data_IF_632102284075
#
_entry.id   IF_632102284075
#
_cell.length_a   1.000
_cell.length_b   1.000
_cell.length_c   1.000
_cell.angle_alpha   90.00
_cell.angle_beta   90.00
_cell.angle_gamma   90.00
#
_symmetry.space_group_name_H-M   'P 1'
#
loop_
_entity.id
_entity.type
_entity.pdbx_description
1 polymer ?
#
# COMPACT_ATOMS: atom_id res chain seq x y z
N UNK A 1 10.34 11.94 -12.55
CA UNK A 1 9.02 12.16 -12.12
C UNK A 1 9.25 11.41 -10.60
N UNK A 2 8.48 11.70 -9.63
CA UNK A 2 8.39 10.55 -7.98
C UNK A 2 7.61 9.69 -8.48
N UNK A 3 7.24 8.91 -7.23
CA UNK A 3 6.04 7.84 -7.24
C UNK A 3 5.14 8.57 -6.87
N UNK A 4 4.92 9.61 -6.47
CA UNK A 4 3.60 10.17 -6.01
C UNK A 4 3.03 11.32 -7.07
N UNK A 5 3.99 11.67 -7.88
CA UNK A 5 3.97 12.50 -8.97
C UNK A 5 3.03 11.44 -10.65
N UNK A 6 3.65 10.30 -10.38
CA UNK A 6 2.93 9.24 -11.19
C UNK A 6 1.57 8.61 -10.70
N UNK A 7 1.24 8.78 -9.41
CA UNK A 7 0.15 7.63 -8.62
C UNK A 7 -0.54 9.10 -9.29
N UNK A 8 -0.67 10.51 -8.81
CA UNK A 8 -1.41 11.32 -9.45
C UNK A 8 -1.77 11.55 -10.63
N UNK A 9 -1.03 11.69 -11.70
CA UNK A 9 -0.82 11.50 -13.23
C UNK A 9 -2.19 9.79 -13.23
N UNK A 10 -1.81 9.02 -13.02
CA UNK A 10 -2.54 7.26 -13.20
C UNK A 10 -4.04 7.76 -12.06
N UNK A 11 -3.70 8.35 -11.38
CA UNK A 11 -5.52 8.50 -10.57
C UNK A 11 -6.13 9.37 -11.32
N UNK A 12 -5.69 10.30 -12.30
CA UNK A 12 -6.89 11.79 -12.53
C UNK A 12 -6.87 10.51 -13.83
N UNK A 13 -5.70 10.34 -14.51
CA UNK A 13 -6.36 9.64 -15.80
C UNK A 13 -7.47 8.59 -15.63
N UNK A 14 -7.24 7.49 -14.82
CA UNK A 14 -8.06 6.33 -14.31
C UNK A 14 -9.12 6.91 -13.79
N UNK A 15 -8.90 7.93 -13.28
CA UNK A 15 -10.19 7.99 -12.41
C UNK A 15 -10.45 7.34 -11.15
N UNK A 16 -9.63 6.75 -10.26
CA UNK A 16 -9.33 6.06 -9.36
C UNK A 16 -8.54 5.93 -8.33
N UNK A 17 -8.80 5.87 -7.33
CA UNK A 17 -7.87 5.53 -5.87
C UNK A 17 -7.23 4.36 -5.33
N UNK A 18 -8.06 2.98 -6.35
CA UNK A 18 -7.90 1.66 -5.71
C UNK A 18 -6.38 1.23 -6.33
N UNK A 19 -5.99 0.25 -5.31
CA UNK A 19 -4.84 -0.51 -5.02
C UNK A 19 -5.29 -1.69 -5.30
N UNK A 20 -4.75 -2.38 -6.24
CA UNK A 20 -5.52 -4.08 -6.04
C UNK A 20 -3.84 -5.02 -5.37
N UNK A 21 -4.46 -5.70 -3.92
CA UNK A 21 -3.52 -6.28 -3.86
C UNK A 21 -3.30 -7.72 -4.25
N UNK A 22 -2.43 -8.35 -4.37
CA UNK A 22 -1.72 -9.56 -5.24
C UNK A 22 -1.47 -10.18 -4.38
N UNK A 23 -2.11 -11.15 -3.61
CA UNK A 23 -1.61 -11.88 -2.26
C UNK A 23 -1.91 -13.48 -2.84
N UNK A 24 -1.59 -13.91 -3.79
CA UNK A 24 -1.92 -15.44 -3.90
C UNK A 24 -1.53 -16.71 -2.56
N UNK A 25 -2.81 -17.37 -2.64
CA UNK A 25 -3.24 -18.31 -1.06
C UNK A 25 -2.99 -19.68 -1.81
N UNK A 26 -2.06 -19.86 -1.19
CA UNK A 26 -1.71 -22.10 -2.11
C UNK A 26 -3.10 -22.88 -1.58
N UNK A 27 -3.32 -22.06 -0.31
CA UNK A 27 -5.42 -23.24 -0.09
C UNK A 27 -6.12 -22.88 -1.25
N UNK A 28 -6.12 -21.93 -2.15
CA UNK A 28 -7.18 -21.37 -3.23
C UNK A 28 -7.16 -21.74 -4.35
N UNK A 29 -5.67 -21.40 -4.85
CA UNK A 29 -4.67 -21.29 -6.16
C UNK A 29 -4.18 -22.80 -6.10
N UNK A 30 -4.00 -23.68 -7.01
CA UNK A 30 -3.35 -24.86 -7.61
C UNK A 30 -2.03 -24.30 -8.52
N UNK A 31 -1.28 -25.23 -8.29
CA UNK A 31 0.20 -25.18 -9.07
C UNK A 31 0.89 -24.49 -8.80
N UNK A 32 1.37 -24.15 -7.36
CA UNK A 32 2.39 -23.51 -6.55
C UNK A 32 2.25 -22.22 -7.43
N UNK A 33 3.51 -21.68 -7.35
CA UNK A 33 4.53 -20.03 -7.67
C UNK A 33 3.72 -19.95 -9.39
N UNK A 34 3.85 -21.01 -10.11
CA UNK A 34 3.79 -20.89 -11.12
C UNK A 34 1.90 -20.49 -11.26
N UNK A 35 0.89 -21.83 -10.90
CA UNK A 35 -0.23 -21.32 -10.48
C UNK A 35 -0.60 -19.77 -10.11
N UNK A 36 -0.18 -19.61 -8.95
CA UNK A 36 -0.26 -17.92 -8.66
C UNK A 36 0.08 -17.08 -9.25
N UNK A 37 1.21 -17.12 -10.47
CA UNK A 37 1.80 -16.20 -11.07
C UNK A 37 0.44 -16.11 -12.24
N UNK A 38 -0.05 -17.25 -13.14
CA UNK A 38 -0.46 -17.56 -14.05
C UNK A 38 -2.18 -16.80 -13.14
N UNK A 39 -3.01 -17.03 -12.37
CA UNK A 39 -3.71 -16.45 -11.65
C UNK A 39 -3.50 -14.43 -11.28
N UNK A 40 -2.66 -14.66 -10.81
CA UNK A 40 -2.68 -12.84 -10.70
C UNK A 40 -2.37 -12.45 -11.79
N UNK A 41 -1.53 -12.60 -12.79
CA UNK A 41 -0.97 -11.96 -14.10
C UNK A 41 -2.84 -11.70 -14.72
N UNK A 42 -3.42 -12.95 -14.86
CA UNK A 42 -4.78 -12.70 -15.09
C UNK A 42 -5.99 -11.52 -14.48
N UNK A 43 -5.89 -11.43 -13.12
CA UNK A 43 -6.28 -10.36 -12.57
C UNK A 43 -5.68 -8.94 -13.09
N UNK A 44 -4.39 -8.76 -12.86
CA UNK A 44 -3.58 -7.75 -13.31
C UNK A 44 -4.27 -7.17 -14.54
N UNK A 45 -4.37 -8.27 -15.72
CA UNK A 45 -5.00 -7.80 -16.97
C UNK A 45 -6.32 -7.04 -17.05
N UNK A 46 -7.17 -7.60 -15.97
CA UNK A 46 -8.60 -7.53 -16.23
C UNK A 46 -8.69 -6.15 -15.06
N UNK A 47 -7.78 -6.27 -14.43
CA UNK A 47 -7.88 -4.86 -13.48
C UNK A 47 -6.95 -3.25 -13.55
N UNK A 48 -6.18 -3.74 -14.56
CA UNK A 48 -4.73 -2.45 -14.76
C UNK A 48 -5.89 -1.24 -15.25
N UNK A 49 -6.85 -1.15 -15.74
CA UNK A 49 -8.03 -0.12 -15.84
C UNK A 49 -8.48 0.55 -14.71
N UNK A 50 -8.69 -0.09 -13.76
CA UNK A 50 -9.46 0.37 -12.73
C UNK A 50 -8.96 0.64 -11.73
N UNK A 51 -7.02 0.48 -11.72
CA UNK A 51 -6.57 0.42 -10.43
C UNK A 51 -5.45 1.67 -10.55
N UNK A 52 -4.72 2.15 -10.03
CA UNK A 52 -3.46 3.04 -10.03
C UNK A 52 -2.38 2.79 -9.09
N UNK A 53 -2.51 1.37 -9.00
CA UNK A 53 -1.71 0.92 -7.94
C UNK A 53 -2.09 -0.44 -7.75
N UNK A 54 -0.92 -1.66 -8.10
CA UNK A 54 -0.47 -2.73 -7.44
C UNK A 54 0.32 -3.11 -6.06
N UNK A 55 -0.23 -3.98 -5.34
CA UNK A 55 0.89 -3.84 -4.03
C UNK A 55 0.87 -5.76 -3.43
N UNK A 56 1.53 -5.98 -4.01
CA UNK A 56 2.15 -7.55 -3.52
C UNK A 56 2.45 -7.51 -2.17
N UNK A 57 1.52 -8.38 -1.08
CA UNK A 57 2.75 -8.53 -0.04
C UNK A 57 3.27 -9.33 -0.21
N UNK A 58 4.69 -9.54 0.37
CA UNK A 58 6.08 -10.16 0.18
C UNK A 58 5.72 -11.55 0.75
N UNK A 59 5.05 -11.80 1.78
CA UNK A 59 4.77 -13.06 2.51
C UNK A 59 4.29 -14.06 1.66
N UNK A 60 2.86 -13.57 0.86
CA UNK A 60 1.95 -14.20 0.09
C UNK A 60 3.20 -14.89 -1.42
N UNK A 61 4.63 -14.24 -1.33
CA UNK A 61 4.93 -14.58 -2.48
C UNK A 61 6.32 -15.79 -1.99
N UNK A 62 7.01 -14.87 -0.52
CA UNK A 62 8.03 -16.03 0.26
C UNK A 62 7.69 -17.32 0.30
N UNK A 63 6.47 -17.34 0.70
CA UNK A 63 5.86 -19.02 1.16
C UNK A 63 6.39 -19.95 -0.15
N UNK A 64 5.92 -19.60 -1.42
CA UNK A 64 6.57 -20.63 -2.71
C UNK A 64 8.23 -20.02 -2.62
N UNK A 65 8.72 -20.46 -1.79
CA UNK A 65 10.69 -19.99 -2.02
C UNK A 65 10.82 -19.15 -2.93
N UNK A 66 12.10 -19.94 -3.48
CA UNK A 66 12.49 -18.99 -4.92
C UNK A 66 12.18 -18.80 -5.87
N UNK A 67 11.23 -19.34 -6.14
CA UNK A 67 9.73 -19.65 -7.43
C UNK A 67 8.59 -18.61 -6.85
N UNK A 68 8.61 -18.45 -6.07
CA UNK A 68 7.47 -17.48 -5.83
C UNK A 68 8.40 -15.78 -6.31
N UNK A 69 9.03 -16.32 -5.22
CA UNK A 69 10.42 -14.24 -5.73
C UNK A 69 10.54 -14.25 -7.38
N UNK A 70 10.90 -15.43 -7.97
CA UNK A 70 11.06 -15.11 -9.57
C UNK A 70 9.50 -15.02 -9.71
N UNK A 71 8.30 -15.43 -9.34
CA UNK A 71 7.14 -15.02 -10.31
C UNK A 71 6.95 -13.72 -10.54
N UNK A 72 6.89 -13.36 -9.15
CA UNK A 72 6.88 -11.71 -8.59
C UNK A 72 7.46 -10.58 -9.69
N UNK A 73 8.46 -11.34 -10.06
CA UNK A 73 10.02 -10.48 -10.53
C UNK A 73 8.82 -10.53 -12.22
N UNK A 74 8.83 -12.06 -12.74
CA UNK A 74 8.29 -11.87 -13.94
C UNK A 74 6.70 -11.39 -14.09
N UNK A 75 6.61 -11.23 -13.07
CA UNK A 75 4.96 -10.18 -13.42
C UNK A 75 5.14 -8.51 -13.76
N UNK A 76 6.16 -8.44 -12.21
CA UNK A 76 6.52 -7.10 -11.78
C UNK A 76 7.09 -6.58 -13.45
N UNK A 77 7.75 -7.35 -14.01
CA UNK A 77 8.43 -6.89 -15.70
C UNK A 77 7.29 -7.09 -16.38
N UNK A 78 6.19 -8.23 -16.82
CA UNK A 78 5.39 -7.67 -17.43
C UNK A 78 4.57 -6.01 -17.62
N UNK A 79 4.58 -5.81 -16.21
CA UNK A 79 3.54 -4.67 -16.25
C UNK A 79 4.17 -3.63 -15.97
N UNK A 80 4.68 -2.98 -16.43
CA UNK A 80 6.25 -1.53 -16.27
C UNK A 80 4.91 0.04 -16.03
N UNK A 81 3.77 -0.24 -16.95
CA UNK A 81 3.03 0.87 -16.58
C UNK A 81 2.15 1.28 -15.31
N UNK A 82 1.59 0.35 -14.49
CA UNK A 82 1.06 0.56 -13.09
C UNK A 82 2.07 0.70 -12.37
N UNK A 83 2.52 1.52 -11.21
CA UNK A 83 3.22 0.83 -9.99
C UNK A 83 3.07 -0.30 -9.39
N UNK A 84 4.11 -0.47 -8.92
CA UNK A 84 3.63 -1.69 -7.68
C UNK A 84 4.46 -1.23 -6.63
N UNK A 85 3.96 -1.46 -5.61
CA UNK A 85 3.84 -1.43 -4.19
C UNK A 85 4.34 -2.31 -3.18
N UNK A 86 5.46 -2.97 -3.17
CA UNK A 86 5.75 -3.99 -2.20
C UNK A 86 5.63 -3.92 -0.61
N UNK A 87 4.69 -4.79 -0.26
CA UNK A 87 4.03 -4.77 0.93
C UNK A 87 4.92 -5.44 1.91
N UNK A 88 6.01 -5.47 2.15
CA UNK A 88 6.88 -5.90 2.87
C UNK A 88 7.53 -5.51 4.36
N UNK A 89 6.98 -4.77 5.10
CA UNK A 89 7.19 -3.93 6.27
C UNK A 89 8.53 -3.96 6.90
N UNK A 90 9.33 -3.91 6.08
CA UNK A 90 10.91 -3.91 6.23
C UNK A 90 11.17 -3.14 7.68
N UNK A 91 11.95 -3.40 8.21
CA UNK A 91 12.44 -2.97 9.69
C UNK A 91 14.02 -3.32 10.32
N UNK A 92 14.82 -2.78 9.85
CA UNK A 92 16.37 -2.89 10.24
C UNK A 92 17.22 -1.73 10.39
N UNK A 93 18.47 -1.93 10.58
CA UNK A 93 19.72 -0.82 11.28
C UNK A 93 20.30 -0.40 9.89
N UNK A 94 20.73 0.41 9.80
CA UNK A 94 21.92 1.18 9.12
C UNK A 94 22.21 0.00 7.50
N UNK A 95 22.86 -0.69 7.53
CA UNK A 95 23.49 -1.04 6.07
C UNK A 95 22.41 -2.62 5.99
N UNK A 96 22.19 -2.97 6.70
CA UNK A 96 20.95 -4.38 6.78
C UNK A 96 19.88 -3.47 5.95
N UNK A 97 19.23 -2.52 6.48
CA UNK A 97 18.20 -1.63 6.20
C UNK A 97 18.59 -1.20 4.40
N UNK A 98 19.64 -0.53 4.56
CA UNK A 98 20.22 -0.13 2.98
C UNK A 98 20.39 -1.20 2.47
N UNK A 99 20.56 -2.59 2.68
CA UNK A 99 20.50 -4.23 1.62
C UNK A 99 18.78 -3.95 1.20
N UNK A 100 18.29 -3.98 2.08
CA UNK A 100 16.49 -4.47 1.94
C UNK A 100 16.11 -2.96 0.85
N UNK A 101 16.37 -1.84 1.31
CA UNK A 101 15.91 -0.51 0.12
C UNK A 101 16.64 -0.97 -1.24
N UNK A 102 17.77 -1.43 -1.63
CA UNK A 102 18.51 -1.92 -2.91
C UNK A 102 17.80 -2.85 -3.48
N UNK A 103 17.27 -3.69 -2.16
CA UNK A 103 16.82 -5.28 -3.03
C UNK A 103 15.16 -4.70 -3.38
N UNK A 104 14.67 -4.26 -2.97
CA UNK A 104 13.15 -3.92 -2.94
C UNK A 104 13.16 -3.20 -4.68
N UNK A 105 14.52 -1.76 -4.50
CA UNK A 105 14.39 -0.80 -5.53
C UNK A 105 15.02 -0.84 -7.09
N UNK A 106 16.09 -1.42 -6.45
CA UNK A 106 17.38 -1.36 -7.52
C UNK A 106 17.08 -3.00 -8.03
N UNK A 107 16.99 -4.09 -7.52
CA UNK A 107 16.59 -5.23 -8.01
C UNK A 107 16.03 -6.11 -8.25
N UNK A 108 14.63 -5.67 -7.19
CA UNK A 108 13.20 -5.69 -7.73
C UNK A 108 12.39 -4.93 -8.90
N UNK A 109 12.74 -3.70 -8.68
CA UNK A 109 12.56 -2.39 -9.54
C UNK A 109 10.90 -2.16 -9.08
N UNK A 110 10.56 -2.25 -7.26
CA UNK A 110 9.31 -1.88 -7.17
C UNK A 110 9.41 -0.27 -7.07
N UNK A 111 8.40 0.10 -7.25
CA UNK A 111 7.95 2.00 -7.25
C UNK A 111 7.76 2.29 -5.52
N UNK A 112 7.51 1.25 -4.79
CA UNK A 112 7.21 1.65 -3.26
C UNK A 112 7.76 0.66 -2.48
N UNK A 113 7.43 0.47 -1.79
CA UNK A 113 7.27 -0.21 -0.29
C UNK A 113 6.92 0.38 0.86
N UNK A 114 6.37 -0.68 1.97
CA UNK A 114 6.08 -0.46 3.42
C UNK A 114 7.18 -0.80 4.03
N UNK A 115 7.68 -0.09 5.34
CA UNK A 115 7.89 0.51 6.47
C UNK A 115 7.79 0.11 7.69
N UNK A 116 8.42 -0.68 8.76
CA UNK A 116 7.77 -0.27 10.11
C UNK A 116 9.05 0.27 10.50
N UNK A 117 8.42 1.84 11.13
CA UNK A 117 9.09 2.69 12.04
C UNK A 117 9.54 2.15 13.03
N UNK A 118 9.74 1.30 13.99
CA UNK A 118 9.88 0.86 15.57
C UNK A 118 11.58 0.89 15.75
N UNK A 119 12.43 1.08 14.50
CA UNK A 119 13.77 1.04 15.09
C UNK A 119 14.26 2.37 14.48
N UNK A 120 13.28 3.29 14.66
CA UNK A 120 13.77 4.93 14.44
C UNK A 120 13.78 5.62 13.09
N UNK A 121 14.01 6.95 12.71
CA UNK A 121 13.99 7.68 11.57
C UNK A 121 15.23 7.02 10.75
N UNK A 122 16.53 6.65 11.80
CA UNK A 122 17.56 6.54 10.59
C UNK A 122 17.29 5.03 10.01
N UNK A 123 16.65 4.41 10.19
CA UNK A 123 16.02 3.11 9.46
C UNK A 123 15.13 3.42 8.34
N UNK A 124 14.15 4.09 8.53
CA UNK A 124 13.41 4.84 7.87
C UNK A 124 13.54 5.43 6.64
N UNK A 125 15.12 6.22 6.88
CA UNK A 125 15.80 7.00 5.68
C UNK A 125 16.82 6.18 5.02
N UNK A 126 16.64 4.94 5.16
CA UNK A 126 17.69 4.41 3.98
C UNK A 126 16.84 4.12 2.96
N UNK A 127 15.40 3.94 3.07
CA UNK A 127 14.62 3.93 2.41
C UNK A 127 13.94 5.04 1.45
N UNK A 128 13.91 6.13 2.19
CA UNK A 128 13.88 7.93 1.34
C UNK A 128 14.74 8.16 1.22
N UNK A 129 16.20 7.86 0.45
CA UNK A 129 17.25 8.42 0.53
C UNK A 129 16.59 8.03 -1.45
N UNK A 130 15.80 7.13 -1.62
CA UNK A 130 15.48 7.07 -2.96
C UNK A 130 14.21 8.04 -3.79
N UNK A 131 14.38 9.21 -3.92
CA UNK A 131 13.49 10.19 -4.22
C UNK A 131 12.86 9.71 -5.21
N UNK A 132 12.66 9.32 -6.36
CA UNK A 132 11.76 8.68 -7.04
C UNK A 132 10.70 7.47 -6.68
N UNK A 133 10.83 7.09 -5.45
CA UNK A 133 10.12 5.55 -4.83
C UNK A 133 9.69 5.88 -3.80
N UNK A 134 8.35 5.50 -3.39
CA UNK A 134 7.44 5.74 -2.84
C UNK A 134 7.86 4.83 -1.40
N UNK A 135 8.09 5.28 -0.15
CA UNK A 135 7.71 4.98 1.33
C UNK A 135 7.11 5.01 1.80
N UNK A 136 5.53 3.86 2.18
CA UNK A 136 4.77 3.75 3.43
C UNK A 136 5.20 3.24 4.32
N UNK A 137 5.15 4.34 5.84
CA UNK A 137 5.38 4.14 7.44
C UNK A 137 3.99 3.61 7.72
N UNK A 138 4.38 1.96 8.37
CA UNK A 138 2.87 1.73 9.31
C UNK A 138 2.84 2.57 10.55
N UNK A 139 1.65 3.41 10.43
CA UNK A 139 1.53 4.22 11.60
C UNK A 139 0.25 3.57 12.31
N UNK A 140 -0.65 3.49 11.74
CA UNK A 140 -1.99 3.15 12.38
C UNK A 140 -2.64 1.65 11.41
N UNK A 141 -2.38 0.73 12.07
CA UNK A 141 -2.69 -0.75 11.15
C UNK A 141 -4.02 -1.19 12.16
N UNK A 142 -4.88 -2.09 10.93
CA UNK A 142 -6.22 -2.29 11.25
C UNK A 142 -6.73 -4.11 12.33
N UNK A 143 -5.39 -4.72 12.27
CA UNK A 143 -5.19 -5.65 13.67
C UNK A 143 -5.60 -5.45 14.50
N UNK A 144 -6.44 -6.54 16.01
CA UNK A 144 -6.63 -6.12 17.21
C UNK A 144 -5.86 -5.56 17.91
N UNK A 145 -4.28 -6.55 17.97
CA UNK A 145 -3.40 -6.10 18.87
C UNK A 145 -2.55 -4.52 18.56
N UNK A 146 -2.99 -3.93 17.32
CA UNK A 146 -2.55 -2.26 17.44
C UNK A 146 -2.99 -2.31 18.54
N UNK A 147 -4.05 -2.33 19.90
CA UNK A 147 -4.08 -1.56 20.86
C UNK A 147 -2.91 -1.90 22.21
N UNK A 148 -1.84 -3.06 21.60
CA UNK A 148 -1.13 -2.83 22.92
C UNK A 148 -0.11 -2.39 23.07
N UNK A 149 0.51 -1.72 21.40
CA UNK A 149 1.82 -0.09 21.51
C UNK A 149 1.34 0.71 21.15
N UNK A 150 0.64 0.67 19.65
CA UNK A 150 -0.09 1.97 19.17
C UNK A 150 -0.51 2.69 19.47
N UNK A 151 -1.87 2.09 20.17
CA UNK A 151 -2.56 3.12 21.21
C UNK A 151 -2.13 3.43 22.64
N UNK A 152 -0.95 2.76 23.29
CA UNK A 152 -0.34 3.78 24.05
C UNK A 152 -0.51 5.41 24.02
N UNK A 153 -0.39 5.98 25.36
CA UNK A 153 -0.07 7.11 25.63
C UNK A 153 1.37 7.38 25.73
N UNK A 154 1.91 8.58 24.90
CA UNK A 154 2.83 8.98 25.11
C UNK A 154 3.00 10.77 25.25
N UNK A 155 3.22 11.06 26.42
CA UNK A 155 3.16 12.44 26.62
C UNK A 155 1.87 13.28 26.15
N UNK A 156 0.75 12.75 26.04
CA UNK A 156 -0.61 13.24 26.01
C UNK A 156 -1.04 12.68 24.71
N UNK A 157 -0.12 12.11 23.78
CA UNK A 157 -0.54 11.63 22.33
C UNK A 157 -0.35 9.91 22.41
N UNK A 158 -0.87 9.34 21.03
CA UNK A 158 -1.18 7.74 21.19
C UNK A 158 0.45 8.33 19.88
N UNK A 159 0.94 6.39 20.46
CA UNK A 159 2.31 6.20 19.65
C UNK A 159 1.65 6.36 18.28
N UNK A 160 0.83 6.19 17.53
CA UNK A 160 0.72 6.42 16.02
C UNK A 160 0.79 7.61 16.26
N UNK A 161 0.43 8.74 16.28
CA UNK A 161 0.46 9.85 16.51
C UNK A 161 2.23 10.72 15.81
N UNK A 162 2.80 10.08 17.12
CA UNK A 162 4.16 10.58 17.03
C UNK A 162 5.04 9.48 15.63
N UNK A 163 4.45 8.78 15.05
CA UNK A 163 4.63 7.75 13.74
C UNK A 163 4.72 8.91 12.90
N UNK A 164 3.52 9.25 12.89
CA UNK A 164 3.44 10.38 11.96
C UNK A 164 3.52 11.83 11.57
N UNK A 165 4.67 11.99 13.02
CA UNK A 165 5.35 13.36 12.84
C UNK A 165 6.64 13.06 12.33
N UNK A 166 7.55 11.20 13.00
CA UNK A 166 8.38 10.87 12.34
C UNK A 166 8.30 10.80 11.12
N UNK A 167 7.34 10.00 10.29
CA UNK A 167 7.08 10.05 9.04
C UNK A 167 7.58 11.48 8.10
N UNK A 168 6.42 12.84 8.83
CA UNK A 168 7.21 14.45 8.21
C UNK A 168 7.88 14.25 8.76
N UNK A 169 8.84 14.02 9.42
CA UNK A 169 10.43 14.43 9.31
C UNK A 169 11.54 13.69 8.45
N UNK A 170 11.06 12.89 8.42
CA UNK A 170 11.84 11.92 7.48
C UNK A 170 11.40 12.10 5.85
N UNK A 171 10.66 12.32 5.73
CA UNK A 171 9.91 13.62 4.32
C UNK A 171 10.65 14.90 3.51
N UNK A 172 11.98 14.98 3.59
CA UNK A 172 12.54 16.05 3.24
C UNK A 172 12.78 15.72 1.66
N UNK A 173 12.07 14.63 0.79
CA UNK A 173 12.14 14.52 -0.70
C UNK A 173 10.81 14.43 -1.43
N UNK A 174 9.47 14.66 0.05
CA UNK A 174 8.26 14.20 -0.87
C UNK A 174 8.08 12.78 -1.19
N UNK A 175 8.54 11.85 -0.87
CA UNK A 175 8.59 10.70 -0.86
C UNK A 175 7.67 9.67 -0.19
N UNK A 176 7.61 10.21 0.99
CA UNK A 176 6.78 8.95 2.03
C UNK A 176 5.45 9.39 2.23
N UNK A 177 4.60 8.48 2.65
CA UNK A 177 3.38 8.18 3.10
C UNK A 177 2.95 7.48 3.87
N UNK A 178 2.19 7.07 5.03
CA UNK A 178 1.48 6.23 6.09
C UNK A 178 0.80 5.40 5.67
N UNK A 179 0.87 4.63 6.04
CA UNK A 179 -0.43 3.10 6.34
C UNK A 179 -0.90 3.35 7.65
N UNK A 180 -2.10 3.41 6.88
CA UNK A 180 -3.68 4.02 7.71
C UNK A 180 -4.67 2.46 7.81
N UNK A 181 -4.92 1.68 8.66
CA UNK A 181 -6.11 0.91 8.65
C UNK A 181 -7.25 1.82 8.26
N UNK A 182 -8.13 1.05 7.23
CA UNK A 182 -9.25 1.55 7.10
C UNK A 182 -10.83 1.23 8.05
N UNK A 183 -9.89 0.14 9.00
CA UNK A 183 -10.80 -0.09 9.80
C UNK A 183 -11.56 0.69 11.27
N UNK A 184 -10.40 1.94 11.14
CA UNK A 184 -10.79 2.67 12.39
C UNK A 184 -10.59 4.01 11.65
N UNK A 185 -12.16 4.38 11.06
CA UNK A 185 -12.40 5.64 10.48
C UNK A 185 -11.86 6.95 11.33
N UNK A 186 -12.26 6.74 12.50
CA UNK A 186 -12.15 8.24 13.57
C UNK A 186 -10.54 8.27 13.59
N UNK A 187 -9.66 7.01 13.42
CA UNK A 187 -8.10 7.36 13.98
C UNK A 187 -7.36 7.99 12.53
N UNK A 188 -8.35 7.41 11.11
CA UNK A 188 -8.08 8.00 10.06
C UNK A 188 -7.89 9.54 9.95
N UNK A 189 -9.03 10.05 10.41
CA UNK A 189 -9.41 11.03 10.47
C UNK A 189 -8.38 11.97 11.68
N UNK A 190 -7.92 11.50 12.77
CA UNK A 190 -6.98 12.18 13.52
C UNK A 190 -5.77 12.25 12.86
N UNK A 191 -5.51 11.21 12.29
CA UNK A 191 -4.27 11.32 11.73
C UNK A 191 -3.52 12.09 10.35
N UNK A 192 -5.34 12.14 9.86
CA UNK A 192 -5.06 13.25 8.65
C UNK A 192 -5.00 14.74 9.05
N UNK A 193 -5.80 15.11 10.15
CA UNK A 193 -5.66 16.37 10.43
C UNK A 193 -4.40 16.50 11.28
N UNK A 194 -3.34 15.74 11.61
CA UNK A 194 -1.73 15.84 12.00
C UNK A 194 -0.80 15.86 10.45
N UNK A 195 -1.47 15.70 9.32
CA UNK A 195 -0.47 15.51 8.27
C UNK A 195 -1.37 15.50 6.85
N UNK A 196 -0.09 16.36 5.98
CA UNK A 196 -0.68 15.87 4.62
C UNK A 196 -0.21 14.75 3.93
N UNK A 197 0.81 14.13 4.44
CA UNK A 197 1.20 12.81 3.64
C UNK A 197 -0.07 12.10 3.04
N UNK A 198 0.34 11.43 1.87
CA UNK A 198 -0.43 10.24 1.28
C UNK A 198 -0.42 9.07 2.26
N UNK A 199 -1.96 8.35 2.37
CA UNK A 199 -2.40 7.22 2.98
C UNK A 199 -2.17 5.86 1.97
N UNK A 200 -1.79 4.82 2.56
CA UNK A 200 -2.29 3.26 2.22
C UNK A 200 -3.02 3.43 3.23
N UNK A 201 -4.24 2.76 2.68
CA UNK A 201 -5.28 2.09 3.09
C UNK A 201 -5.97 0.80 3.59
N UNK A 202 -5.04 -0.21 4.07
CA UNK A 202 -5.97 -1.47 3.63
C UNK A 202 -6.63 -1.88 4.88
N UNK A 203 -7.47 -3.27 3.97
CA UNK A 203 -8.35 -3.66 4.74
C UNK A 203 -9.55 -3.24 4.85
N UNK A 204 -10.05 -2.53 3.47
CA UNK A 204 -11.50 -2.10 2.47
C UNK A 204 -12.05 -3.43 2.38
N UNK A 205 -12.86 -3.90 2.17
CA UNK A 205 -13.65 -4.93 2.09
C UNK A 205 -14.06 -6.37 2.76
N UNK A 206 -12.59 -6.97 2.52
CA UNK A 206 -12.47 -8.37 3.05
C UNK A 206 -12.53 -8.24 4.93
N UNK A 207 -12.45 -6.80 5.36
CA UNK A 207 -12.35 -7.09 6.89
C UNK A 207 -13.39 -6.01 7.36
N UNK A 208 -14.21 -5.67 6.65
CA UNK A 208 -15.52 -4.75 7.14
C UNK A 208 -15.25 -3.57 7.13
N UNK A 209 -14.17 -3.38 6.87
CA UNK A 209 -13.89 -1.68 7.31
C UNK A 209 -14.75 -0.92 6.00
N UNK A 210 -15.63 0.34 6.37
CA UNK A 210 -16.35 0.87 5.82
C UNK A 210 -15.49 1.99 4.67
N UNK A 211 -15.91 1.80 3.82
CA UNK A 211 -14.52 2.28 2.18
C UNK A 211 -15.07 3.76 2.50
N UNK A 212 -16.07 4.17 2.34
CA UNK A 212 -16.76 5.44 2.34
C UNK A 212 -16.80 6.22 3.65
N UNK A 213 -16.33 5.76 4.97
CA UNK A 213 -16.49 6.75 6.14
C UNK A 213 -14.68 7.09 6.39
N UNK A 214 -13.49 5.51 5.98
CA UNK A 214 -12.15 6.00 5.49
C UNK A 214 -11.59 6.41 4.70
N UNK A 215 -12.49 6.60 3.44
CA UNK A 215 -11.66 7.40 2.19
C UNK A 215 -12.07 8.57 3.04
N UNK A 216 -13.61 8.81 3.08
CA UNK A 216 -14.29 10.51 3.61
C UNK A 216 -12.75 11.16 4.93
N UNK A 217 -12.37 10.08 5.36
CA UNK A 217 -11.46 10.69 6.80
C UNK A 217 -10.14 10.52 6.02
N UNK A 218 -9.57 10.20 5.39
CA UNK A 218 -8.34 10.34 4.41
C UNK A 218 -8.60 11.25 3.30
N UNK A 219 -9.56 11.50 2.52
CA UNK A 219 -9.48 12.82 1.29
C UNK A 219 -8.66 14.06 1.83
N UNK A 220 -8.45 14.76 1.23
CA UNK A 220 -7.49 16.33 1.27
C UNK A 220 -7.55 16.93 0.01
N UNK A 221 -8.66 16.11 -1.18
CA UNK A 221 -8.30 17.53 -2.41
C UNK A 221 -7.62 16.49 -3.82
N UNK A 222 -6.25 16.32 -2.94
CA UNK A 222 -5.32 15.27 -3.89
C UNK A 222 -5.32 14.09 -4.52
N UNK A 223 -5.20 14.00 -5.49
CA UNK A 223 -5.37 12.52 -6.20
C UNK A 223 -4.40 11.42 -5.60
N UNK A 224 -3.56 11.95 -5.23
CA UNK A 224 -2.54 11.15 -4.42
C UNK A 224 -2.55 11.09 -2.85
N UNK A 225 -3.84 11.69 -2.21
CA UNK A 225 -3.53 11.53 -0.49
C UNK A 225 -4.22 10.46 -0.18
N UNK A 226 -4.69 9.51 -0.92
CA UNK A 226 -4.77 8.30 -0.26
C UNK A 226 -4.86 6.89 -1.19
N UNK A 227 -4.72 5.97 -1.24
CA UNK A 227 -4.87 4.67 -2.19
C UNK A 227 -5.54 3.72 -0.62
N UNK A 228 -6.76 3.19 -1.95
CA UNK A 228 -7.33 2.57 -0.83
C UNK A 228 -7.15 0.99 -1.24
N UNK A 229 -6.60 0.15 -0.42
CA UNK A 229 -6.18 -1.03 -0.90
C UNK A 229 -7.23 -2.12 -0.54
N UNK A 230 -8.07 -2.90 -1.90
CA UNK A 230 -8.28 -4.12 -1.91
C UNK A 230 -7.28 -5.58 -2.41
N UNK A 231 -7.60 -6.41 -1.86
CA UNK A 231 -6.83 -8.01 -2.23
C UNK A 231 -8.42 -8.90 -2.06
N UNK A 232 -8.62 -9.81 -1.47
CA UNK A 232 -9.18 -10.70 -2.07
C UNK A 232 -10.55 -11.10 -2.18
N UNK A 233 -11.22 -10.03 -2.04
CA UNK A 233 -12.47 -9.46 -2.81
C UNK A 233 -12.51 -9.12 -3.83
N UNK A 234 -10.92 -8.90 -4.63
CA UNK A 234 -10.92 -8.80 -5.93
C UNK A 234 -10.26 -10.04 -6.60
N UNK A 235 -9.22 -10.61 -6.07
CA UNK A 235 -8.37 -11.53 -6.34
C UNK A 235 -9.04 -12.95 -6.55
N UNK A 236 -9.79 -13.16 -5.73
CA UNK A 236 -11.23 -14.49 -5.58
C UNK A 236 -12.28 -13.95 -6.17
N UNK A 237 -13.06 -12.88 -6.52
CA UNK A 237 -14.00 -12.54 -7.35
C UNK A 237 -14.17 -13.35 -8.84
N UNK A 238 -15.41 -13.36 -9.01
CA UNK A 238 -16.08 -14.50 -10.14
C UNK A 238 -15.63 -13.40 -11.47
N UNK A 239 -15.73 -12.11 -11.32
CA UNK A 239 -15.18 -11.24 -12.19
C UNK A 239 -14.03 -10.03 -11.63
N UNK A 240 -12.85 -10.42 -11.46
CA UNK A 240 -11.83 -9.22 -10.86
C UNK A 240 -12.30 -7.98 -11.36
N UNK A 241 -12.29 -7.67 -12.95
CA UNK A 241 -12.47 -6.79 -13.42
C UNK A 241 -13.78 -6.00 -13.09
N UNK A 242 -15.12 -6.77 -12.56
CA UNK A 242 -16.45 -5.78 -12.44
C UNK A 242 -15.93 -5.52 -11.00
N UNK A 243 -15.90 -6.28 -9.64
CA UNK A 243 -15.32 -5.90 -8.44
C UNK A 243 -14.79 -4.93 -8.46
N UNK A 244 -13.58 -4.36 -9.08
CA UNK A 244 -12.72 -3.51 -9.28
C UNK A 244 -13.52 -2.23 -9.80
N UNK A 245 -14.20 -2.73 -10.99
CA UNK A 245 -14.82 -1.25 -11.08
C UNK A 245 -16.09 -1.15 -9.80
N UNK A 246 -16.41 -1.72 -9.50
CA UNK A 246 -17.45 -1.64 -8.78
C UNK A 246 -16.91 -0.87 -7.22
N UNK A 247 -15.50 -1.50 -6.73
CA UNK A 247 -15.20 -0.41 -5.69
C UNK A 247 -14.66 0.80 -5.98
N UNK A 248 -13.42 1.32 -7.40
CA UNK A 248 -13.66 2.12 -8.13
C UNK A 248 -14.66 3.68 -7.63
N UNK A 249 -15.90 2.84 -8.01
CA UNK A 249 -16.95 3.95 -8.01
C UNK A 249 -17.15 4.06 -6.69
N UNK A 250 -17.51 2.92 -5.59
CA UNK A 250 -17.41 3.89 -4.21
C UNK A 250 -16.36 4.09 -3.62
N UNK A 251 -15.50 4.18 -4.36
CA UNK A 251 -14.04 5.25 -3.79
C UNK A 251 -14.53 6.44 -4.43
N UNK A 252 -14.80 6.75 -4.96
CA UNK A 252 -15.05 8.24 -5.96
C UNK A 252 -16.19 8.59 -5.45
N UNK A 253 -17.46 8.26 -5.19
CA UNK A 253 -19.02 8.63 -4.46
C UNK A 253 -18.51 9.01 -3.22
N UNK A 254 -16.95 8.51 -2.35
CA UNK A 254 -16.79 9.14 -1.18
C UNK A 254 -15.93 9.79 -1.11
N UNK A 255 -15.10 10.63 -2.58
CA UNK A 255 -14.62 11.91 -2.91
C UNK A 255 -15.18 12.67 -3.08
N UNK A 256 -15.92 12.63 -3.67
CA UNK A 256 -16.99 13.82 -4.61
C UNK A 256 -16.16 13.63 -5.70
N UNK A 257 -15.52 13.10 -6.15
CA UNK A 257 -15.06 13.20 -7.42
C UNK A 257 -15.53 12.50 -8.49
N UNK A 258 -16.28 13.56 -9.75
CA UNK A 258 -17.20 13.06 -10.26
C UNK A 258 -16.71 12.51 -11.76
N UNK A 259 -17.39 10.83 -12.09
CA UNK A 259 -16.43 10.41 -13.03
C UNK A 259 -16.65 11.77 -14.41
#
# INVERSE_FOLDING_TARGET
>A
MSYFDRLRALAKERQTLLCVGLDPDPDRIDGGAAGALRHIREVVRQTEEHACCFKPNSAFWEQYGPDGWSALLELRAEFMNTPFLLDAKRSDMGNTMRAYARAVFETMGMDAATVNPYLGADSVEEFTKYDQRGVYVLCRTSNPGAEDLQHLDAGGKPIYMHVAELAERVNAKGNVGLVVGATAPAQVAEVRRGTKLPFLLPGVGAQGGDVEAAVHGAWNGDSASCLVAASRSVIYAKSPAREAASLRAQINAATGVRA
#
